data_IF_710639313295
#
_entry.id   IF_710639313295
#
_cell.length_a   1.000
_cell.length_b   1.000
_cell.length_c   1.000
_cell.angle_alpha   90.00
_cell.angle_beta   90.00
_cell.angle_gamma   90.00
#
_symmetry.space_group_name_H-M   'P 1'
#
loop_
_entity.id
_entity.type
_entity.pdbx_description
1 polymer ?
#
# COMPACT_ATOMS: atom_id res chain seq x y z
N UNK A 1 44.90 68.64 18.64
CA UNK A 1 43.42 67.96 18.94
C UNK A 1 43.57 67.36 17.53
N UNK A 2 43.78 65.99 17.76
CA UNK A 2 43.40 65.64 16.39
C UNK A 2 42.04 64.96 15.41
N UNK A 3 41.46 65.29 14.73
CA UNK A 3 40.13 64.52 14.27
C UNK A 3 40.75 63.35 13.76
N UNK A 4 40.43 62.38 14.05
CA UNK A 4 40.05 61.00 13.63
C UNK A 4 38.79 61.03 12.27
N UNK A 5 39.25 60.69 11.26
CA UNK A 5 38.62 60.07 10.14
C UNK A 5 38.01 59.36 10.33
N UNK A 6 37.22 58.38 10.63
CA UNK A 6 36.20 57.11 10.98
C UNK A 6 35.81 56.93 8.93
N UNK A 7 36.85 55.74 8.66
CA UNK A 7 36.56 55.56 7.50
C UNK A 7 35.23 54.51 7.13
N UNK A 8 34.27 55.07 6.80
CA UNK A 8 33.18 54.53 6.91
C UNK A 8 32.89 53.80 5.48
N UNK A 9 34.02 53.80 4.65
CA UNK A 9 33.89 52.87 3.59
C UNK A 9 34.17 51.05 4.17
N UNK A 10 35.05 51.35 4.95
CA UNK A 10 35.53 49.64 5.13
C UNK A 10 33.94 48.86 5.92
N UNK A 11 33.04 49.93 6.91
CA UNK A 11 32.11 49.12 7.57
C UNK A 11 30.83 48.72 6.93
N UNK A 12 30.71 49.55 5.00
CA UNK A 12 29.79 49.06 4.41
C UNK A 12 30.29 47.52 3.72
N UNK A 13 31.62 47.64 3.83
CA UNK A 13 32.40 46.55 2.85
C UNK A 13 32.16 44.86 3.52
N UNK A 14 32.35 45.65 4.92
CA UNK A 14 31.87 44.35 5.97
C UNK A 14 30.27 43.63 6.40
N UNK A 15 29.39 44.31 5.86
CA UNK A 15 28.05 44.58 6.11
C UNK A 15 27.27 43.75 5.07
N UNK A 16 28.06 44.54 3.73
CA UNK A 16 27.78 43.06 2.42
C UNK A 16 28.19 42.10 2.61
N UNK A 17 29.30 41.60 2.66
CA UNK A 17 29.66 40.64 2.93
C UNK A 17 29.11 39.56 3.80
N UNK A 18 28.56 40.41 5.16
CA UNK A 18 27.89 39.88 5.93
C UNK A 18 26.39 39.33 5.46
N UNK A 19 25.78 40.22 4.79
CA UNK A 19 24.28 39.76 4.18
C UNK A 19 24.93 38.15 2.83
N UNK A 20 25.78 38.57 2.50
CA UNK A 20 26.05 37.53 1.44
C UNK A 20 25.92 36.18 2.21
N UNK A 21 26.57 35.91 3.02
CA UNK A 21 26.77 35.03 3.75
C UNK A 21 25.18 34.41 4.80
N UNK A 22 24.10 35.21 5.02
CA UNK A 22 22.75 35.26 5.18
C UNK A 22 21.72 34.76 4.35
N UNK A 23 21.80 34.78 3.15
CA UNK A 23 20.99 33.95 2.12
C UNK A 23 20.55 32.64 2.67
N UNK A 24 19.89 32.50 3.45
CA UNK A 24 19.45 31.01 3.71
C UNK A 24 18.86 30.31 2.59
N UNK A 25 19.38 29.98 1.57
CA UNK A 25 18.43 29.46 0.72
C UNK A 25 18.34 28.00 1.18
N UNK A 26 16.97 28.78 1.89
CA UNK A 26 15.53 27.53 2.33
C UNK A 26 15.66 26.34 1.19
N UNK A 27 16.60 25.19 1.99
CA UNK A 27 16.58 24.32 1.17
C UNK A 27 15.20 23.39 0.63
N UNK A 28 14.98 23.36 -0.60
CA UNK A 28 13.37 23.25 -1.12
C UNK A 28 13.55 21.33 -0.93
N UNK A 29 12.10 21.62 0.14
CA UNK A 29 12.35 19.87 0.79
C UNK A 29 11.71 18.92 -0.60
N UNK A 30 11.86 17.57 -0.73
CA UNK A 30 11.57 17.15 -1.82
C UNK A 30 10.57 16.80 -1.11
N UNK A 31 9.87 15.63 -2.16
CA UNK A 31 8.07 15.56 -2.29
C UNK A 31 7.74 14.78 -0.82
N UNK A 32 8.59 13.62 -0.49
CA UNK A 32 8.76 13.06 0.70
C UNK A 32 8.47 13.55 2.33
N UNK A 33 9.96 14.65 2.45
CA UNK A 33 9.42 15.68 3.46
C UNK A 33 8.49 16.41 3.54
N UNK A 34 8.03 16.75 2.24
CA UNK A 34 6.68 17.40 2.44
C UNK A 34 5.53 16.79 2.97
N UNK A 35 5.04 15.59 2.16
CA UNK A 35 3.74 14.96 3.14
C UNK A 35 4.75 13.87 4.05
N UNK A 36 5.79 13.66 4.29
CA UNK A 36 5.79 13.31 5.67
C UNK A 36 4.79 14.45 7.15
N UNK A 37 5.07 15.45 6.60
CA UNK A 37 4.44 16.04 7.88
C UNK A 37 2.84 16.32 7.87
N UNK A 38 2.71 15.28 6.94
CA UNK A 38 0.91 14.59 7.32
C UNK A 38 0.84 13.09 7.80
N UNK A 39 2.29 12.44 7.94
CA UNK A 39 1.92 11.30 8.28
C UNK A 39 1.70 11.04 9.86
N UNK A 40 0.21 10.30 10.06
CA UNK A 40 -0.04 10.38 11.18
C UNK A 40 0.00 9.63 11.72
N UNK A 41 0.68 9.89 13.25
CA UNK A 41 2.10 8.97 13.94
C UNK A 41 0.98 7.47 14.63
N UNK A 42 1.34 6.58 14.53
CA UNK A 42 0.21 5.29 15.33
C UNK A 42 -0.23 5.40 16.48
N UNK A 43 -0.87 5.19 17.52
CA UNK A 43 -1.37 4.98 18.79
C UNK A 43 -0.57 3.65 19.16
N UNK A 44 -0.73 3.78 20.35
CA UNK A 44 0.02 2.69 21.63
C UNK A 44 -1.18 1.19 21.22
N UNK A 45 -0.25 -0.19 21.16
CA UNK A 45 -0.77 -1.07 20.52
C UNK A 45 -2.25 -1.49 21.92
N UNK A 46 -2.87 -2.27 21.13
CA UNK A 46 -4.30 -2.58 22.54
C UNK A 46 -3.89 -3.88 22.43
N UNK A 47 -4.44 -4.21 23.54
CA UNK A 47 -4.46 -6.05 23.42
C UNK A 47 -5.56 -6.84 22.17
N UNK A 48 -4.64 -7.78 21.82
CA UNK A 48 -5.34 -8.30 20.45
C UNK A 48 -5.48 -7.83 19.24
N UNK A 49 -4.91 -6.93 19.19
CA UNK A 49 -4.01 -5.25 17.80
C UNK A 49 -2.74 -6.41 17.27
N UNK A 50 -2.32 -6.07 16.16
CA UNK A 50 -1.45 -7.08 15.42
C UNK A 50 0.10 -7.08 16.05
N UNK A 51 0.12 -5.31 16.17
CA UNK A 51 1.49 -4.78 17.22
C UNK A 51 1.40 -5.44 18.64
N UNK A 52 0.24 -5.48 19.09
CA UNK A 52 0.60 -6.38 20.36
C UNK A 52 0.70 -8.09 20.85
N UNK A 53 0.26 -8.64 19.36
CA UNK A 53 0.59 -9.89 19.28
C UNK A 53 1.75 -10.54 18.41
N UNK A 54 2.77 -9.56 17.82
CA UNK A 54 3.66 -9.27 16.99
C UNK A 54 4.89 -8.84 17.42
N UNK A 55 6.16 -8.87 17.31
CA UNK A 55 7.36 -8.09 17.87
C UNK A 55 7.73 -8.09 16.66
N UNK A 56 7.51 -6.77 15.58
CA UNK A 56 7.77 -6.54 14.41
C UNK A 56 9.50 -5.46 14.50
N UNK A 57 10.08 -6.08 13.70
CA UNK A 57 11.44 -5.30 13.18
C UNK A 57 11.22 -4.17 12.57
N UNK A 58 11.71 -2.78 12.96
CA UNK A 58 11.53 -1.87 11.84
C UNK A 58 12.49 -1.71 11.04
N UNK A 59 11.91 -1.89 9.57
CA UNK A 59 12.51 -1.49 8.26
C UNK A 59 12.96 -0.46 8.14
N UNK A 60 14.19 0.23 8.03
CA UNK A 60 14.32 1.64 7.67
C UNK A 60 14.50 1.42 6.11
N UNK A 61 14.60 2.69 5.82
CA UNK A 61 14.95 3.44 4.13
C UNK A 61 15.79 2.50 4.02
N UNK A 62 16.99 2.04 4.61
CA UNK A 62 18.65 1.60 4.38
C UNK A 62 18.45 0.18 4.41
N UNK A 63 17.85 -0.40 4.89
CA UNK A 63 17.37 -2.15 5.26
C UNK A 63 16.65 -2.88 4.17
N UNK A 64 15.29 -1.51 3.48
CA UNK A 64 14.55 -1.98 2.89
C UNK A 64 15.60 -1.33 1.19
N UNK A 65 16.36 -0.82 1.27
CA UNK A 65 17.50 -1.08 -0.19
C UNK A 65 18.18 -2.18 -0.35
N UNK A 66 18.86 -2.73 0.92
CA UNK A 66 19.40 -3.78 0.92
C UNK A 66 18.64 -5.33 0.83
N UNK A 67 17.13 -4.86 0.93
CA UNK A 67 16.94 -6.19 0.53
C UNK A 67 16.37 -7.04 -1.24
N UNK A 68 16.55 -8.13 -1.16
CA UNK A 68 15.84 -8.63 -1.85
C UNK A 68 14.31 -8.70 -1.90
N UNK A 69 14.12 -8.26 -3.47
CA UNK A 69 12.93 -7.33 -3.77
C UNK A 69 12.50 -7.68 -5.22
N UNK A 70 11.04 -7.72 -5.75
CA UNK A 70 10.99 -8.10 -7.12
C UNK A 70 10.78 -6.88 -7.38
N UNK A 71 11.17 -6.14 -9.16
CA UNK A 71 11.45 -4.66 -9.27
C UNK A 71 10.74 -5.05 -10.66
N UNK A 72 10.07 -4.19 -11.41
CA UNK A 72 9.74 -3.70 -13.19
C UNK A 72 11.28 -4.02 -14.04
N UNK A 73 10.82 -4.96 -14.59
CA UNK A 73 11.86 -5.36 -15.70
C UNK A 73 11.84 -4.87 -16.99
N UNK A 74 12.55 -4.83 -18.17
CA UNK A 74 11.79 -4.94 -19.84
C UNK A 74 11.48 -5.75 -19.80
N UNK A 75 10.04 -5.89 -20.50
CA UNK A 75 9.11 -6.91 -20.63
C UNK A 75 8.32 -7.99 -19.50
N UNK A 76 8.66 -7.19 -18.36
CA UNK A 76 8.25 -7.44 -16.67
C UNK A 76 7.68 -6.81 -15.99
N UNK A 77 6.46 -5.62 -16.47
CA UNK A 77 5.74 -4.23 -15.88
C UNK A 77 4.56 -4.64 -15.67
N UNK A 78 3.73 -5.80 -15.76
CA UNK A 78 2.32 -5.50 -15.71
C UNK A 78 1.73 -6.41 -14.40
N UNK A 79 1.00 -5.92 -13.39
CA UNK A 79 0.26 -6.31 -12.14
C UNK A 79 -0.66 -7.31 -12.91
N UNK A 80 -0.87 -8.24 -12.58
CA UNK A 80 -2.38 -9.49 -13.18
C UNK A 80 -3.25 -9.53 -11.93
N UNK A 81 -4.45 -9.21 -12.19
CA UNK A 81 -5.56 -9.70 -10.90
C UNK A 81 -6.08 -11.31 -11.56
N UNK A 82 -6.18 -12.16 -10.86
CA UNK A 82 -7.20 -13.19 -11.03
C UNK A 82 -7.73 -13.23 -9.91
N UNK A 83 -9.23 -12.87 -10.74
CA UNK A 83 -10.31 -13.68 -10.19
C UNK A 83 -10.45 -15.05 -9.66
N UNK A 84 -10.59 -15.77 -8.75
CA UNK A 84 -10.61 -17.07 -8.41
C UNK A 84 -12.05 -17.47 -8.02
N UNK A 85 -13.05 -17.95 -8.54
CA UNK A 85 -14.17 -17.92 -7.63
C UNK A 85 -15.53 -17.44 -8.70
N UNK A 86 -16.78 -17.64 -8.00
CA UNK A 86 -18.02 -16.93 -8.72
C UNK A 86 -18.01 -15.60 -7.78
N UNK A 87 -18.03 -14.75 -8.64
CA UNK A 87 -18.42 -13.19 -8.12
C UNK A 87 -19.65 -12.73 -8.60
N UNK A 88 -20.55 -12.38 -7.62
CA UNK A 88 -21.77 -11.16 -8.18
C UNK A 88 -21.42 -10.19 -9.16
N UNK A 89 -22.59 -9.18 -9.58
CA UNK A 89 -21.93 -8.12 -10.12
C UNK A 89 -21.38 -6.65 -9.31
N UNK A 90 -21.61 -6.86 -8.31
CA UNK A 90 -21.13 -5.71 -7.38
C UNK A 90 -19.60 -6.63 -6.94
N UNK A 91 -19.19 -7.22 -6.75
CA UNK A 91 -17.71 -8.02 -6.37
C UNK A 91 -17.16 -7.67 -7.34
N UNK A 92 -17.82 -8.31 -8.80
CA UNK A 92 -17.40 -7.97 -10.33
C UNK A 92 -16.76 -6.29 -10.34
N UNK A 93 -17.44 -5.66 -9.97
CA UNK A 93 -17.40 -4.03 -9.94
C UNK A 93 -16.02 -3.39 -9.06
N UNK A 94 -15.85 -4.04 -7.57
CA UNK A 94 -15.25 -3.64 -6.72
C UNK A 94 -13.78 -4.60 -7.74
N UNK A 95 -13.88 -5.76 -8.03
CA UNK A 95 -12.46 -5.94 -8.66
C UNK A 95 -12.02 -5.03 -10.15
N UNK A 96 -13.00 -4.65 -11.26
CA UNK A 96 -12.70 -3.65 -11.69
C UNK A 96 -12.12 -2.72 -10.90
N UNK A 97 -12.74 -2.23 -10.32
CA UNK A 97 -12.34 -0.77 -9.27
C UNK A 97 -10.85 -0.71 -8.87
N UNK A 98 -10.60 -1.98 -8.48
CA UNK A 98 -9.36 -1.98 -7.72
C UNK A 98 -8.05 -2.25 -8.43
N UNK A 99 -8.60 -2.51 -9.54
CA UNK A 99 -7.71 -2.61 -11.00
C UNK A 99 -7.49 -1.45 -11.25
N UNK A 100 -8.09 -0.11 -11.73
CA UNK A 100 -8.43 0.79 -11.69
C UNK A 100 -7.34 1.57 -10.39
N UNK A 101 -7.33 0.78 -9.50
CA UNK A 101 -7.23 1.96 -8.20
C UNK A 101 -5.30 1.04 -8.06
N UNK A 102 -4.87 0.00 -8.61
CA UNK A 102 -3.72 -0.29 -8.20
C UNK A 102 -3.06 0.01 -9.69
N UNK A 103 -3.83 0.22 -10.58
CA UNK A 103 -2.91 1.30 -11.34
C UNK A 103 -2.29 2.53 -11.73
N UNK A 104 -2.94 3.45 -10.78
CA UNK A 104 -2.76 4.48 -10.28
C UNK A 104 -1.77 4.07 -9.34
N UNK A 105 -1.73 3.11 -8.03
CA UNK A 105 -1.43 2.98 -7.03
C UNK A 105 0.49 2.96 -7.13
N UNK A 106 0.46 1.75 -8.23
CA UNK A 106 1.72 1.57 -8.58
C UNK A 106 2.39 1.90 -10.06
N UNK A 107 1.34 3.02 -10.67
CA UNK A 107 1.44 3.47 -12.21
C UNK A 107 2.33 2.16 -12.84
N UNK A 108 2.06 0.94 -12.87
CA UNK A 108 2.15 0.23 -13.39
C UNK A 108 0.88 -0.60 -14.26
N UNK A 109 0.92 -0.84 -15.46
CA UNK A 109 0.17 -1.90 -16.38
C UNK A 109 -0.70 -2.65 -15.06
N UNK A 110 -2.34 -2.52 -15.13
CA UNK A 110 -2.85 -3.68 -14.26
C UNK A 110 -3.69 -4.21 -15.16
N UNK A 111 -3.99 -5.81 -15.65
CA UNK A 111 -4.53 -6.17 -16.11
C UNK A 111 -5.58 -7.28 -15.20
N UNK A 112 -6.87 -7.57 -15.72
CA UNK A 112 -7.39 -8.54 -14.86
C UNK A 112 -7.79 -9.98 -15.97
N UNK A 113 -7.26 -10.85 -15.37
CA UNK A 113 -7.57 -12.30 -15.95
C UNK A 113 -8.52 -12.65 -16.23
N UNK A 114 -9.55 -13.56 -16.86
CA UNK A 114 -10.43 -14.52 -17.04
C UNK A 114 -10.48 -15.29 -15.87
N UNK A 115 -12.06 -15.05 -14.89
CA UNK A 115 -11.96 -15.90 -13.76
C UNK A 115 -11.78 -17.59 -13.64
N UNK A 116 -11.23 -17.54 -12.42
CA UNK A 116 -11.12 -19.39 -12.51
C UNK A 116 -12.41 -20.00 -11.77
N UNK A 117 -12.76 -21.00 -11.87
CA UNK A 117 -13.87 -21.78 -11.08
C UNK A 117 -12.95 -22.33 -9.69
N UNK A 118 -14.13 -22.23 -8.88
CA UNK A 118 -13.46 -22.74 -7.51
C UNK A 118 -13.05 -24.46 -7.43
N UNK A 119 -13.55 -24.87 -8.48
CA UNK A 119 -12.78 -26.20 -8.76
C UNK A 119 -11.44 -26.82 -8.73
N UNK A 120 -10.60 -25.11 -9.45
CA UNK A 120 -9.11 -25.40 -8.65
C UNK A 120 -8.69 -25.72 -7.37
N UNK A 121 -9.24 -25.32 -6.37
CA UNK A 121 -9.09 -25.27 -4.98
C UNK A 121 -9.43 -27.08 -4.92
N UNK A 122 -8.68 -27.84 -4.47
CA UNK A 122 -8.71 -29.45 -3.84
C UNK A 122 -9.36 -29.38 -2.47
N UNK A 123 -10.07 -30.52 -2.44
CA UNK A 123 -10.27 -30.95 -0.70
C UNK A 123 -9.24 -30.42 0.32
N UNK A 124 -8.32 -31.28 -0.03
CA UNK A 124 -7.30 -31.71 0.58
C UNK A 124 -6.66 -30.22 1.25
N UNK A 125 -7.02 -28.58 0.90
CA UNK A 125 -6.27 -27.74 1.08
C UNK A 125 -7.76 -26.73 1.84
N UNK A 126 -8.75 -27.37 1.80
CA UNK A 126 -10.40 -26.85 2.61
C UNK A 126 -10.79 -26.86 3.76
N UNK A 127 -10.86 -26.25 4.76
CA UNK A 127 -11.76 -27.19 5.90
C UNK A 127 -13.30 -26.03 6.44
N UNK A 128 -13.69 -26.46 7.57
CA UNK A 128 -14.30 -26.26 8.05
C UNK A 128 -13.74 -24.90 8.91
N UNK A 129 -14.24 -23.62 9.51
CA UNK A 129 -13.84 -22.93 10.39
C UNK A 129 -14.61 -22.83 11.96
N UNK A 130 -14.61 -22.85 13.06
CA UNK A 130 -15.15 -22.91 14.25
C UNK A 130 -16.56 -22.37 13.99
N UNK A 131 -16.31 -20.67 12.72
CA UNK A 131 -17.39 -20.27 12.70
C UNK A 131 -18.37 -21.12 11.71
N UNK A 132 -18.13 -22.38 11.24
CA UNK A 132 -18.95 -23.05 10.22
C UNK A 132 -18.84 -22.62 8.42
N UNK A 133 -17.77 -21.92 8.60
CA UNK A 133 -17.53 -21.44 7.03
C UNK A 133 -16.27 -22.02 6.17
N UNK A 134 -16.13 -22.85 5.28
CA UNK A 134 -15.33 -23.39 4.15
C UNK A 134 -14.30 -22.22 4.26
N UNK A 135 -12.86 -22.43 4.09
CA UNK A 135 -11.69 -21.51 4.41
C UNK A 135 -10.46 -22.67 3.49
N UNK A 136 -9.60 -21.82 3.21
CA UNK A 136 -8.90 -22.06 1.83
C UNK A 136 -7.52 -21.71 1.99
N UNK A 137 -6.61 -23.01 2.04
CA UNK A 137 -5.64 -22.68 2.59
C UNK A 137 -4.73 -21.50 1.68
N UNK A 138 -4.09 -20.75 2.57
CA UNK A 138 -3.98 -19.62 1.46
C UNK A 138 -2.15 -19.63 0.85
N UNK A 139 -1.32 -20.44 1.63
CA UNK A 139 -0.45 -20.47 0.88
C UNK A 139 -0.19 -21.66 -0.07
N UNK A 140 -1.11 -22.55 -0.27
CA UNK A 140 -1.39 -23.33 -1.26
C UNK A 140 -1.71 -22.75 -2.78
N UNK A 141 -2.61 -21.92 -2.48
CA UNK A 141 -3.04 -20.94 -3.59
C UNK A 141 -1.71 -20.41 -4.05
N UNK A 142 -0.87 -19.60 -3.49
CA UNK A 142 0.31 -19.18 -3.87
C UNK A 142 0.89 -20.19 -4.16
N UNK A 143 2.00 -21.26 -4.06
CA UNK A 143 2.50 -22.43 -4.45
C UNK A 143 2.51 -22.86 -5.45
N UNK A 144 0.65 -23.99 -5.60
CA UNK A 144 0.34 -24.15 -6.17
C UNK A 144 -0.69 -24.29 -7.08
N UNK A 145 -0.89 -22.92 -7.26
CA UNK A 145 -2.14 -22.57 -8.28
C UNK A 145 -0.57 -21.03 -8.91
N UNK A 146 -0.82 -19.87 -8.79
CA UNK A 146 -0.73 -18.80 -8.93
C UNK A 146 0.91 -18.72 -9.40
N UNK A 147 1.96 -19.15 -8.29
CA UNK A 147 3.22 -19.28 -9.30
C UNK A 147 3.35 -20.03 -10.73
N UNK A 148 2.35 -20.93 -10.23
CA UNK A 148 2.38 -21.87 -12.22
C UNK A 148 1.64 -21.21 -13.42
N UNK A 149 0.87 -20.08 -13.09
CA UNK A 149 0.01 -19.05 -13.62
C UNK A 149 0.14 -17.69 -13.84
N UNK A 150 1.49 -17.68 -13.13
CA UNK A 150 2.05 -16.15 -13.14
C UNK A 150 2.44 -15.44 -15.06
N UNK A 151 1.78 -14.97 -15.95
CA UNK A 151 1.86 -14.85 -16.72
C UNK A 151 3.46 -14.28 -16.99
N UNK A 152 3.99 -14.36 -18.28
CA UNK A 152 5.53 -14.40 -18.92
C UNK A 152 6.07 -12.64 -18.33
N UNK A 153 4.74 -11.90 -18.71
CA UNK A 153 4.81 -10.50 -18.99
C UNK A 153 4.61 -9.90 -17.07
N UNK A 154 3.94 -10.94 -16.29
CA UNK A 154 3.85 -10.10 -15.14
C UNK A 154 4.73 -9.82 -13.82
N UNK A 155 4.93 -8.77 -13.38
CA UNK A 155 5.72 -8.33 -12.54
C UNK A 155 4.96 -9.16 -11.27
N UNK A 156 3.78 -9.11 -11.32
CA UNK A 156 2.88 -9.60 -10.33
C UNK A 156 1.65 -10.28 -10.29
N UNK A 157 1.51 -11.22 -9.91
CA UNK A 157 -0.18 -11.52 -10.17
C UNK A 157 -0.50 -11.72 -8.76
N UNK A 158 -1.93 -11.25 -8.71
CA UNK A 158 -2.98 -10.92 -7.45
C UNK A 158 -3.95 -11.89 -7.66
N UNK A 159 -3.56 -12.88 -7.05
CA UNK A 159 -5.55 -13.60 -6.79
C UNK A 159 -5.97 -13.09 -5.80
N UNK A 160 -7.54 -12.91 -5.97
CA UNK A 160 -8.22 -12.32 -5.82
C UNK A 160 -9.65 -13.41 -5.28
N UNK A 161 -10.08 -13.98 -4.16
CA UNK A 161 -11.07 -15.13 -3.79
C UNK A 161 -12.41 -14.77 -3.28
N UNK A 162 -13.69 -14.47 -3.41
CA UNK A 162 -14.84 -15.25 -2.20
C UNK A 162 -14.79 -15.67 -1.38
N UNK A 163 -13.52 -16.60 -1.61
CA UNK A 163 -13.51 -17.79 -0.61
C UNK A 163 -13.06 -17.53 0.50
N UNK A 164 -12.95 -17.59 2.38
CA UNK A 164 -12.48 -17.32 3.12
C UNK A 164 -10.97 -18.22 3.36
N UNK A 165 -10.10 -17.38 3.91
CA UNK A 165 -8.34 -18.15 3.81
C UNK A 165 -8.26 -18.09 5.08
N UNK A 166 -6.88 -18.95 5.22
CA UNK A 166 -6.53 -19.45 6.39
C UNK A 166 -4.96 -19.63 6.10
N UNK A 167 -4.12 -19.17 6.59
CA UNK A 167 -2.70 -19.26 6.57
C UNK A 167 -1.89 -20.76 6.90
N UNK A 168 -2.42 -20.97 8.06
CA UNK A 168 -1.61 -21.95 9.01
C UNK A 168 -2.92 -22.66 10.01
N UNK A 169 -2.94 -24.48 10.38
CA UNK A 169 -3.87 -24.99 10.95
C UNK A 169 -4.69 -24.46 12.16
N UNK A 170 -3.06 -23.73 13.08
CA UNK A 170 -3.70 -23.43 14.15
C UNK A 170 -4.47 -21.53 13.82
N UNK A 171 -3.86 -20.65 12.95
CA UNK A 171 -4.65 -19.49 13.10
C UNK A 171 -5.77 -19.94 12.04
N UNK A 172 -6.87 -18.68 12.81
CA UNK A 172 -8.39 -18.33 12.22
C UNK A 172 -8.48 -18.24 10.56
N UNK A 173 -8.00 -17.06 9.79
CA UNK A 173 -8.08 -16.73 9.13
C UNK A 173 -6.87 -15.55 8.67
N UNK A 174 -6.73 -14.98 7.02
CA UNK A 174 -6.02 -14.22 6.88
C UNK A 174 -7.05 -13.75 5.96
N UNK A 175 -7.05 -11.86 5.23
CA UNK A 175 -7.19 -11.29 4.40
C UNK A 175 -6.40 -11.29 3.27
N UNK A 176 -5.53 -11.71 3.51
CA UNK A 176 -4.29 -11.93 1.90
C UNK A 176 -3.37 -12.66 2.82
N UNK A 177 -2.97 -12.92 1.79
CA UNK A 177 -1.35 -13.44 2.29
C UNK A 177 -0.55 -13.12 0.74
N UNK A 178 1.08 -12.52 0.66
CA UNK A 178 1.81 -12.58 -0.04
C UNK A 178 3.15 -13.58 -0.12
N UNK A 179 3.74 -13.69 -1.63
CA UNK A 179 5.18 -14.39 -1.35
C UNK A 179 6.13 -12.55 -2.00
N UNK A 180 7.04 -13.10 -1.00
CA UNK A 180 7.82 -11.71 -1.09
C UNK A 180 8.83 -12.10 -2.08
N UNK A 181 8.64 -13.20 -3.06
CA UNK A 181 10.20 -13.50 -3.84
C UNK A 181 9.44 -13.46 -5.25
N UNK A 182 8.87 -14.52 -4.93
CA UNK A 182 7.75 -15.20 -6.15
C UNK A 182 6.94 -14.17 -7.49
N UNK A 183 6.23 -12.56 -6.50
CA UNK A 183 5.85 -11.86 -6.78
C UNK A 183 3.79 -12.50 -7.09
N UNK A 184 4.11 -13.11 -6.09
CA UNK A 184 2.32 -13.69 -6.25
C UNK A 184 1.99 -13.61 -4.99
N UNK A 185 0.43 -13.18 -4.93
CA UNK A 185 -0.15 -13.36 -3.39
C UNK A 185 -1.65 -13.41 -3.78
N UNK A 186 -2.53 -13.92 -2.79
CA UNK A 186 -4.16 -13.64 -2.70
C UNK A 186 -4.99 -12.92 -1.60
N UNK A 187 -5.63 -12.36 -1.70
CA UNK A 187 -6.45 -11.62 -1.10
C UNK A 187 -8.31 -12.37 -1.55
N UNK A 188 -8.73 -12.62 -0.06
CA UNK A 188 -10.17 -13.12 0.27
C UNK A 188 -11.14 -11.61 0.77
N UNK A 189 -12.14 -11.79 -0.13
CA UNK A 189 -13.33 -11.07 -0.06
C UNK A 189 -14.05 -11.34 0.74
N UNK A 190 -14.03 -12.32 1.41
CA UNK A 190 -15.03 -13.14 2.07
C UNK A 190 -15.64 -12.36 3.08
N UNK A 191 -14.67 -11.70 4.25
CA UNK A 191 -14.61 -11.49 5.00
C UNK A 191 -15.09 -9.90 4.89
N UNK A 192 -15.01 -9.14 3.74
CA UNK A 192 -14.99 -7.14 3.59
C UNK A 192 -16.18 -7.00 3.62
N UNK A 193 -17.47 -8.44 3.23
CA UNK A 193 -18.84 -7.54 3.44
C UNK A 193 -19.70 -8.75 4.18
N UNK A 194 -18.47 -9.24 5.26
CA UNK A 194 -19.39 -10.01 6.25
C UNK A 194 -19.89 -11.55 5.69
N UNK A 195 -19.73 -11.55 4.28
CA UNK A 195 -20.38 -12.99 3.38
C UNK A 195 -21.73 -12.53 2.31
N UNK A 196 -22.28 -10.66 2.74
CA UNK A 196 -23.54 -10.60 1.70
C UNK A 196 -22.67 -9.00 1.31
N UNK A 197 -22.61 -8.72 0.24
CA UNK A 197 -22.86 -7.44 -0.52
C UNK A 197 -23.17 -6.92 -1.19
N UNK A 198 -24.17 -5.86 -0.60
CA UNK A 198 -24.71 -4.67 -0.78
C UNK A 198 -24.48 -3.18 -1.14
N UNK A 199 -25.55 -2.36 -1.67
CA UNK A 199 -24.81 -1.33 -2.31
C UNK A 199 -24.72 -0.21 -0.67
N UNK A 200 -25.46 -0.26 0.34
CA UNK A 200 -25.05 0.15 1.70
C UNK A 200 -23.77 -0.39 1.98
N UNK A 201 -23.78 -1.43 1.71
CA UNK A 201 -22.19 -1.63 2.07
C UNK A 201 -20.71 -1.67 1.37
N UNK A 202 -20.90 -1.25 0.00
CA UNK A 202 -20.22 -1.41 -1.42
C UNK A 202 -18.51 -0.95 -0.87
N UNK A 203 -18.79 1.10 -0.44
CA UNK A 203 -18.11 1.35 -0.33
C UNK A 203 -16.81 1.20 0.62
N UNK A 204 -17.83 0.23 2.10
CA UNK A 204 -16.63 0.06 2.83
C UNK A 204 -15.86 -1.89 2.56
N UNK A 205 -16.51 -2.17 1.80
CA UNK A 205 -16.19 -3.73 1.05
C UNK A 205 -14.74 -3.14 -0.31
N UNK A 206 -15.43 -2.38 -1.10
CA UNK A 206 -13.94 -2.15 -1.25
C UNK A 206 -13.43 -1.26 -1.18
N UNK A 207 -13.20 -0.38 0.23
CA UNK A 207 -11.72 0.08 0.59
C UNK A 207 -10.90 -0.72 1.46
N UNK A 208 -11.89 -1.73 1.87
CA UNK A 208 -11.03 -3.09 2.20
C UNK A 208 -10.29 -3.99 1.47
N UNK A 209 -10.77 -3.70 0.09
CA UNK A 209 -10.01 -4.73 -0.97
C UNK A 209 -8.89 -3.81 -1.48
N UNK A 210 -9.11 -2.60 -1.63
CA UNK A 210 -7.56 -1.69 -1.93
C UNK A 210 -6.93 -2.27 -0.79
N UNK A 211 -7.60 -1.88 0.16
CA UNK A 211 -6.20 -1.94 1.20
C UNK A 211 -5.09 -3.07 1.17
N UNK A 212 -6.21 -4.22 1.79
CA UNK A 212 -5.42 -5.50 1.72
C UNK A 212 -4.82 -5.47 0.44
N UNK A 213 -5.15 -5.69 -0.77
CA UNK A 213 -4.82 -5.98 -2.23
C UNK A 213 -3.42 -5.20 -2.22
N UNK A 214 -3.45 -3.66 -2.23
CA UNK A 214 -2.30 -2.90 -1.86
C UNK A 214 -0.83 -3.21 -1.19
N UNK A 215 -1.46 -3.57 0.61
CA UNK A 215 -0.60 -4.22 1.43
C UNK A 215 0.21 -5.31 0.90
N UNK A 216 -0.54 -6.48 0.30
CA UNK A 216 0.14 -7.71 -0.12
C UNK A 216 0.96 -7.54 -1.27
N UNK A 217 0.79 -6.39 -2.35
CA UNK A 217 1.53 -6.60 -3.66
C UNK A 217 2.78 -5.28 -3.18
N UNK A 218 2.70 -4.37 -1.66
CA UNK A 218 3.62 -3.81 -1.16
C UNK A 218 4.96 -5.04 -0.44
N UNK A 219 4.13 -5.79 0.25
CA UNK A 219 4.86 -7.03 0.55
C UNK A 219 5.86 -7.83 -0.60
N UNK A 220 5.27 -7.90 -1.61
CA UNK A 220 6.00 -8.58 -2.99
C UNK A 220 6.92 -7.37 -3.62
N UNK A 221 6.40 -6.16 -3.57
CA UNK A 221 7.97 -5.11 -3.71
C UNK A 221 8.98 -5.28 -2.90
N UNK A 222 8.59 -5.71 -1.20
CA UNK A 222 10.11 -6.10 -0.51
C UNK A 222 9.77 -4.75 0.91
N UNK A 223 8.38 -4.47 0.83
CA UNK A 223 7.85 -3.37 1.89
C UNK A 223 7.15 -4.66 3.21
N UNK A 224 8.04 -4.50 4.24
CA UNK A 224 7.43 -5.08 5.45
C UNK A 224 6.40 -4.10 6.08
N UNK A 225 5.79 -4.75 6.94
CA UNK A 225 4.65 -4.28 7.89
C UNK A 225 5.32 -2.69 8.52
N UNK A 226 4.58 -1.53 8.05
CA UNK A 226 4.93 -0.10 8.95
C UNK A 226 4.61 -0.03 10.03
N UNK A 227 5.44 0.54 10.52
CA UNK A 227 5.48 0.80 12.14
C UNK A 227 5.77 1.82 12.58
N UNK A 228 5.93 3.14 11.21
CA UNK A 228 6.39 4.45 11.19
C UNK A 228 5.09 5.45 11.11
N UNK A 229 3.45 4.89 10.74
CA UNK A 229 2.90 5.68 11.02
C UNK A 229 1.30 4.81 10.42
N UNK A 230 0.14 5.40 10.53
CA UNK A 230 -1.00 5.08 9.96
C UNK A 230 -0.80 4.61 8.38
N UNK A 231 -0.51 3.28 7.81
CA UNK A 231 -0.23 3.57 6.91
C UNK A 231 -1.02 2.08 5.91
N UNK A 232 -1.36 1.83 4.80
CA UNK A 232 -1.58 0.72 4.02
C UNK A 232 -0.71 -0.68 4.31
N UNK A 233 0.11 0.06 4.71
CA UNK A 233 1.18 -1.28 5.25
C UNK A 233 1.65 -1.83 6.39
N UNK A 234 0.56 -0.83 7.50
CA UNK A 234 0.40 -1.57 8.92
C UNK A 234 -0.14 -2.96 8.60
N UNK A 235 0.35 -3.61 9.87
CA UNK A 235 -0.31 -5.81 9.58
C UNK A 235 -1.51 -5.26 10.45
N UNK A 236 -2.49 -6.43 10.49
CA UNK A 236 -3.81 -5.86 10.86
C UNK A 236 -4.02 -7.38 11.08
N UNK A 237 -5.11 -7.62 12.14
CA UNK A 237 -5.70 -8.94 12.77
C UNK A 237 -7.20 -8.80 12.44
N UNK A 238 -7.88 -7.62 12.32
CA UNK A 238 -9.02 -7.58 12.11
C UNK A 238 -9.99 -6.53 11.33
N UNK A 239 -10.88 -6.63 10.76
CA UNK A 239 -11.82 -5.32 10.06
C UNK A 239 -11.83 -4.31 11.05
N UNK A 240 -11.58 -4.28 12.14
CA UNK A 240 -11.55 -3.02 12.91
C UNK A 240 -10.19 -2.35 12.66
N UNK A 241 -9.00 -2.81 12.89
CA UNK A 241 -8.05 -2.66 12.72
C UNK A 241 -7.64 -1.84 11.34
N UNK A 242 -7.82 -2.88 10.23
CA UNK A 242 -7.80 -2.79 8.69
C UNK A 242 -8.95 -1.33 8.72
N UNK A 243 -9.50 -1.08 8.85
CA UNK A 243 -10.73 -0.38 8.33
C UNK A 243 -10.15 1.30 9.65
N UNK A 244 -9.75 1.26 10.88
CA UNK A 244 -8.66 2.34 11.19
C UNK A 244 -7.34 3.13 10.58
N UNK A 245 -6.88 1.76 9.31
CA UNK A 245 -5.37 2.08 8.45
C UNK A 245 -6.07 2.95 8.05
N UNK A 246 -5.03 3.76 7.27
CA UNK A 246 -5.53 4.65 5.80
C UNK A 246 -5.18 3.75 4.78
N UNK A 247 -5.53 4.00 3.31
CA UNK A 247 -5.44 3.33 1.97
C UNK A 247 -4.28 4.13 1.64
N UNK A 248 -3.60 5.00 2.03
CA UNK A 248 -2.21 5.65 1.75
C UNK A 248 -1.06 5.57 3.01
N UNK A 249 -0.10 5.16 1.51
CA UNK A 249 1.33 4.88 2.10
C UNK A 249 1.74 5.72 2.83
N UNK A 250 2.76 5.71 4.03
CA UNK A 250 3.07 7.03 4.94
C UNK A 250 4.29 7.48 4.00
N UNK A 251 4.67 8.70 4.38
CA UNK A 251 6.33 9.11 3.24
C UNK A 251 7.33 7.99 3.28
N UNK A 252 7.70 6.96 4.47
CA UNK A 252 8.35 6.58 4.38
C UNK A 252 8.29 5.16 3.48
N UNK A 253 7.14 4.95 3.79
CA UNK A 253 6.76 3.71 2.45
C UNK A 253 6.72 4.23 1.04
N UNK A 254 6.20 5.04 0.65
CA UNK A 254 6.16 5.63 -0.32
C UNK A 254 7.91 6.00 -1.09
N UNK A 255 8.35 6.10 0.13
CA UNK A 255 9.72 6.85 -0.54
C UNK A 255 10.49 5.36 -0.91
N UNK A 256 10.31 4.15 -0.11
CA UNK A 256 10.88 2.96 -0.17
C UNK A 256 10.32 2.33 -1.72
N UNK A 257 8.54 2.34 -1.84
CA UNK A 257 8.18 1.95 -2.89
C UNK A 257 8.77 2.34 -4.23
N UNK A 258 8.82 3.94 -4.49
CA UNK A 258 9.42 4.53 -5.70
C UNK A 258 11.05 3.59 -5.98
N UNK A 259 11.30 3.96 -4.85
CA UNK A 259 13.12 3.23 -4.78
C UNK A 259 12.70 1.91 -5.56
N UNK A 260 12.42 1.43 -5.66
CA UNK A 260 12.21 -0.35 -6.15
C UNK A 260 11.05 -0.43 -7.66
N UNK A 261 10.15 0.10 -7.47
CA UNK A 261 9.13 0.78 -8.74
C UNK A 261 9.23 1.98 -9.24
N UNK A 262 10.13 2.49 -9.93
CA UNK A 262 10.36 4.21 -9.86
C UNK A 262 8.32 4.85 -10.80
N UNK A 263 8.04 5.56 -10.06
CA UNK A 263 6.29 6.32 -10.51
C UNK A 263 6.95 7.72 -10.53
N UNK A 264 6.01 8.78 -11.25
CA UNK A 264 5.79 9.84 -10.90
C UNK A 264 5.12 9.87 -9.50
N UNK A 265 5.65 10.83 -7.90
CA UNK A 265 4.88 11.14 -6.73
C UNK A 265 3.62 11.45 -7.50
N UNK A 266 3.95 13.01 -7.98
CA UNK A 266 2.72 14.01 -8.17
C UNK A 266 1.83 13.88 -8.76
N UNK A 267 1.92 13.11 -9.64
CA UNK A 267 1.00 12.65 -10.49
C UNK A 267 0.21 11.14 -10.06
N UNK A 268 1.38 10.63 -9.73
CA UNK A 268 0.48 9.56 -8.65
C UNK A 268 -0.59 9.99 -7.81
N UNK A 269 -0.01 11.14 -6.94
CA UNK A 269 -1.00 11.52 -5.65
C UNK A 269 -2.00 11.99 -6.39
N UNK A 270 -2.23 13.03 -7.58
CA UNK A 270 -3.11 13.43 -8.26
C UNK A 270 -4.63 12.76 -8.53
N UNK A 271 -4.07 11.87 -9.57
CA UNK A 271 -4.49 10.47 -9.63
C UNK A 271 -5.43 10.20 -8.80
N UNK A 272 -4.89 9.75 -7.71
CA UNK A 272 -5.42 9.34 -6.34
C UNK A 272 -6.35 9.27 -5.59
N UNK A 273 -6.15 11.49 -5.45
CA UNK A 273 -7.62 12.23 -5.25
C UNK A 273 -8.57 12.27 -5.84
N UNK A 274 -8.01 12.20 -7.54
CA UNK A 274 -9.34 12.14 -8.12
C UNK A 274 -10.33 10.98 -8.28
N UNK A 275 -9.37 9.92 -8.18
CA UNK A 275 -9.72 8.61 -8.29
C UNK A 275 -11.21 8.50 -6.67
N UNK A 276 -10.60 8.77 -5.37
CA UNK A 276 -10.66 9.15 -3.96
C UNK A 276 -12.03 9.54 -4.05
N UNK A 277 -12.14 10.69 -5.32
CA UNK A 277 -13.50 11.92 -5.29
C UNK A 277 -14.91 10.87 -6.24
N UNK A 278 -14.11 10.50 -7.59
CA UNK A 278 -15.07 9.61 -8.26
C UNK A 278 -15.75 8.51 -7.67
N UNK A 279 -15.31 7.88 -6.34
CA UNK A 279 -15.40 6.65 -5.43
C UNK A 279 -16.40 7.06 -4.23
N UNK A 280 -16.19 8.42 -4.39
CA UNK A 280 -16.88 8.74 -2.37
C UNK A 280 -16.23 8.67 -1.48
N UNK A 281 -15.01 8.12 -1.68
CA UNK A 281 -13.89 7.63 -0.80
C UNK A 281 -13.57 8.92 0.54
N UNK A 282 -13.93 9.25 1.01
CA UNK A 282 -14.09 11.11 1.67
C UNK A 282 -12.96 10.83 2.34
N UNK A 283 -12.47 10.25 3.35
CA UNK A 283 -11.53 10.06 4.42
C UNK A 283 -10.10 10.07 3.66
N UNK A 284 -9.93 9.29 2.49
CA UNK A 284 -8.47 9.09 1.79
C UNK A 284 -8.50 10.45 0.68
N UNK A 285 -10.04 10.62 0.36
CA UNK A 285 -9.81 11.78 -0.62
C UNK A 285 -9.21 13.28 0.48
N UNK A 286 -9.61 13.11 1.52
CA UNK A 286 -9.57 14.18 2.15
C UNK A 286 -7.60 14.75 2.56
N UNK A 287 -7.30 13.50 3.05
CA UNK A 287 -5.78 12.96 3.21
C UNK A 287 -4.76 13.42 1.82
N UNK A 288 -5.57 12.39 1.04
CA UNK A 288 -4.89 13.39 -0.38
C UNK A 288 -4.52 14.50 -0.75
N UNK A 289 -5.56 15.37 -0.68
CA UNK A 289 -6.00 16.82 -0.88
C UNK A 289 -5.26 17.47 0.09
N UNK A 290 -4.70 17.01 1.46
CA UNK A 290 -4.05 17.84 2.54
C UNK A 290 -2.31 17.46 1.82
N UNK A 291 -1.95 16.22 1.32
CA UNK A 291 -0.45 16.21 0.84
C UNK A 291 -0.89 16.95 -0.48
N UNK A 292 -1.52 16.96 -1.36
CA UNK A 292 -1.38 18.04 -2.54
C UNK A 292 -0.79 19.48 -2.15
N UNK A 293 -1.96 20.00 -1.21
CA UNK A 293 -1.22 21.23 -0.47
C UNK A 293 0.07 21.55 0.07
N UNK A 294 0.81 20.72 0.24
CA UNK A 294 2.27 20.43 0.46
C UNK A 294 3.01 20.59 -0.22
N UNK A 295 2.66 19.91 -1.55
CA UNK A 295 3.53 19.50 -2.92
C UNK A 295 3.52 20.95 -3.82
N UNK A 296 2.50 21.37 -4.07
CA UNK A 296 1.94 22.17 -5.25
C UNK A 296 2.60 23.85 -4.43
#
# INVERSE_FOLDING_TARGET
>A
MSRGKYNFTSVLFYVSLLILLFSCQKQKKTYYESIALNDIKLSSPKPGSWRSNHDEHFQTYEDFQKSKKIKPESGQNTIYLQPIGKFDELQKREIALTSEYLKIYFQLETKILPPLSNTIFPEKIKRISKEGQEQILASYVLDSILIKRKPKDAVVLMGITEKDLFPLPEWNYVFGLASYEEGVGVTSMYRFANGHLSDSNFNESFLRLIKISSHEIGHMFGISHCLNANCVMNGTNTLTETDYHLARACSLCQRKLNSSIHYDPEKRLLELKNFFEKQHLNTELSLSQQDLNLVQ
#
